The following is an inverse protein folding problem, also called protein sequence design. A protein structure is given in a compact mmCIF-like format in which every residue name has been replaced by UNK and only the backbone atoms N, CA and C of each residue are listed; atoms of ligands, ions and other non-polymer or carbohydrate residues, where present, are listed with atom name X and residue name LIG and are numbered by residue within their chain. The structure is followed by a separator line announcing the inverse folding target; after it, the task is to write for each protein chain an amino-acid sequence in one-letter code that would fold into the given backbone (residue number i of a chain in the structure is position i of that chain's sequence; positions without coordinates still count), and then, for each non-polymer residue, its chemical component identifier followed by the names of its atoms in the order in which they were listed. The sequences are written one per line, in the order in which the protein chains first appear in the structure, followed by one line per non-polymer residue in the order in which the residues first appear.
data_IF_777268525981
#
_entry.id   IF_777268525981
#
_cell.length_a   1.000
_cell.length_b   1.000
_cell.length_c   1.000
_cell.angle_alpha   90.00
_cell.angle_beta   90.00
_cell.angle_gamma   90.00
#
_symmetry.space_group_name_H-M   'P 1'
#
loop_
_entity.id
_entity.type
_entity.pdbx_description
1 polymer ?
#
# COMPACT_ATOMS: atom_id res chain seq x y z
N UNK A 1 -13.05 0.37 12.05
CA UNK A 1 -13.78 1.58 11.80
C UNK A 1 -12.13 2.18 11.62
N UNK A 2 -12.28 2.43 10.22
CA UNK A 2 -11.23 3.20 9.68
C UNK A 2 -11.77 4.70 9.51
N UNK A 3 -11.68 5.59 10.70
CA UNK A 3 -12.35 7.39 10.92
C UNK A 3 -11.00 7.49 10.62
N UNK A 4 -10.47 8.37 9.47
CA UNK A 4 -9.98 9.62 9.72
C UNK A 4 -10.15 10.35 10.30
N UNK A 5 -9.33 10.81 11.36
CA UNK A 5 -8.80 11.14 12.52
C UNK A 5 -10.13 12.79 12.51
N UNK A 6 -10.89 13.08 13.69
CA UNK A 6 -11.35 13.66 13.99
C UNK A 6 -11.93 14.88 13.56
N UNK A 7 -13.67 15.27 13.65
CA UNK A 7 -14.46 15.67 13.37
C UNK A 7 -13.98 17.35 12.84
N UNK A 8 -13.76 16.94 11.49
CA UNK A 8 -13.93 17.95 10.47
C UNK A 8 -14.91 17.91 9.26
N UNK A 9 -15.58 18.65 9.65
CA UNK A 9 -16.84 18.35 8.35
C UNK A 9 -15.91 18.84 6.83
N UNK A 10 -15.36 18.28 5.93
CA UNK A 10 -14.77 18.42 5.10
C UNK A 10 -15.59 19.04 4.01
N UNK A 11 -15.42 20.49 3.47
CA UNK A 11 -15.95 21.17 2.71
C UNK A 11 -16.40 20.15 1.60
N UNK A 12 -17.57 20.26 0.73
CA UNK A 12 -17.64 19.44 -0.58
C UNK A 12 -15.91 19.46 -1.77
N UNK A 13 -15.66 20.69 -1.72
CA UNK A 13 -14.49 21.03 -2.63
C UNK A 13 -13.38 20.46 -2.24
N UNK A 14 -13.54 20.56 -0.36
CA UNK A 14 -12.35 19.44 -0.13
C UNK A 14 -11.59 18.14 -0.45
N UNK A 15 -12.92 17.98 -0.44
CA UNK A 15 -13.63 15.73 -0.85
C UNK A 15 -12.42 15.92 -2.12
N UNK A 16 -13.28 16.72 -2.83
CA UNK A 16 -12.85 15.92 -4.46
C UNK A 16 -11.13 16.00 -4.25
N UNK A 17 -10.60 17.21 -4.12
CA UNK A 17 -9.18 17.09 -4.19
C UNK A 17 -8.44 15.84 -3.55
N UNK A 18 -9.14 15.92 -2.39
CA UNK A 18 -8.79 14.90 -1.15
C UNK A 18 -8.95 13.15 -2.32
N UNK A 19 -9.78 13.20 -2.71
CA UNK A 19 -9.98 11.69 -3.96
C UNK A 19 -9.45 12.03 -5.29
N UNK A 20 -8.61 12.74 -5.39
CA UNK A 20 -7.99 12.75 -6.61
C UNK A 20 -6.46 12.26 -5.71
N UNK A 21 -6.05 12.94 -4.84
CA UNK A 21 -4.56 12.86 -4.17
C UNK A 21 -4.55 11.43 -3.36
N UNK A 22 -6.06 10.82 -3.39
CA UNK A 22 -5.67 9.23 -3.31
C UNK A 22 -5.63 8.38 -4.08
N UNK A 23 -6.17 8.45 -5.16
CA UNK A 23 -5.93 8.11 -6.21
C UNK A 23 -4.34 8.35 -7.00
N UNK A 24 -3.93 9.42 -6.84
CA UNK A 24 -2.88 9.65 -7.42
C UNK A 24 -1.54 9.02 -6.28
N UNK A 25 -1.37 8.86 -4.99
CA UNK A 25 -0.73 8.11 -4.20
C UNK A 25 -0.94 6.52 -4.89
N UNK A 26 -2.06 5.94 -4.70
CA UNK A 26 -2.51 4.71 -4.69
C UNK A 26 -2.13 4.56 -5.98
N UNK A 27 -2.35 5.16 -7.23
CA UNK A 27 -1.32 4.30 -8.50
C UNK A 27 0.22 4.61 -8.33
N UNK A 28 0.86 5.18 -7.24
CA UNK A 28 2.32 5.03 -7.13
C UNK A 28 2.96 3.87 -6.07
N UNK A 29 1.94 3.20 -5.37
CA UNK A 29 1.99 2.53 -4.36
C UNK A 29 2.69 1.03 -4.62
N UNK A 30 3.89 0.47 -3.23
CA UNK A 30 4.79 -0.72 -4.14
C UNK A 30 3.50 -1.49 -4.70
N UNK A 31 4.08 -2.42 -5.47
CA UNK A 31 3.31 -3.87 -5.49
C UNK A 31 4.10 -4.89 -5.51
N UNK A 32 4.94 -4.99 -5.30
CA UNK A 32 6.23 -6.21 -4.75
C UNK A 32 6.87 -5.82 -3.71
N UNK A 33 7.66 -6.52 -3.46
CA UNK A 33 8.83 -6.53 -2.30
C UNK A 33 10.03 -7.77 -2.53
N UNK A 34 10.62 -7.27 -2.86
CA UNK A 34 11.75 -8.60 -2.97
C UNK A 34 13.07 -8.38 -1.91
N UNK A 35 13.26 -8.87 -1.15
CA UNK A 35 14.75 -8.91 -0.96
C UNK A 35 15.69 -10.73 -1.04
N UNK A 36 16.97 -9.76 -1.48
CA UNK A 36 17.97 -11.31 -1.92
C UNK A 36 18.49 -11.80 -1.30
N UNK A 37 18.68 -10.92 -0.15
CA UNK A 37 19.61 -11.16 1.10
C UNK A 37 19.04 -12.07 1.97
N UNK A 38 17.48 -12.07 1.96
CA UNK A 38 16.79 -13.31 2.92
C UNK A 38 16.23 -14.24 2.01
N UNK A 39 15.99 -13.95 0.63
CA UNK A 39 15.65 -14.76 -0.35
C UNK A 39 13.75 -14.70 -0.30
N UNK A 40 13.56 -13.70 -0.14
CA UNK A 40 11.83 -13.39 0.72
C UNK A 40 11.52 -12.24 -0.73
N UNK A 41 10.29 -12.74 -1.41
CA UNK A 41 9.24 -12.68 -2.31
C UNK A 41 7.69 -12.15 -1.89
N UNK A 42 7.43 -11.07 -1.58
CA UNK A 42 5.68 -10.84 -1.77
C UNK A 42 5.22 -9.50 -2.31
N UNK A 43 3.77 -10.13 -2.63
CA UNK A 43 3.11 -8.80 -3.97
C UNK A 43 2.06 -8.95 -2.93
N UNK A 44 1.06 -7.76 -3.48
CA UNK A 44 0.19 -6.96 -2.97
C UNK A 44 -0.76 -7.42 -4.36
N UNK A 45 -0.64 -7.45 -5.86
CA UNK A 45 -0.93 -7.71 -6.64
C UNK A 45 -1.97 -8.95 -6.90
N UNK A 46 -2.91 -8.99 -5.89
CA UNK A 46 -4.05 -9.81 -6.06
C UNK A 46 -4.47 -10.33 -7.50
N UNK A 47 -4.94 -11.81 -7.33
CA UNK A 47 -5.18 -12.81 -8.18
C UNK A 47 -4.37 -12.92 -9.26
N UNK A 48 -2.94 -12.47 -9.60
CA UNK A 48 -2.05 -13.48 -10.44
C UNK A 48 -0.96 -14.06 -9.34
N UNK A 49 -0.56 -15.45 -9.34
CA UNK A 49 0.43 -16.08 -8.94
C UNK A 49 1.56 -15.65 -9.06
N UNK A 50 2.14 -14.15 -8.92
CA UNK A 50 3.83 -14.17 -9.33
C UNK A 50 4.43 -15.09 -8.33
N UNK A 51 3.88 -15.33 -7.16
CA UNK A 51 5.05 -16.32 -6.64
C UNK A 51 5.31 -17.67 -6.99
N UNK A 52 4.71 -18.13 -7.62
CA UNK A 52 5.53 -19.28 -8.23
C UNK A 52 6.31 -19.43 -9.27
N UNK A 53 6.73 -17.81 -9.72
CA UNK A 53 7.73 -17.46 -10.44
C UNK A 53 9.33 -17.30 -10.03
N UNK A 54 8.95 -17.68 -8.88
CA UNK A 54 10.52 -17.20 -7.77
C UNK A 54 11.59 -18.32 -7.94
N UNK A 55 13.13 -18.05 -7.72
CA UNK A 55 13.87 -18.72 -7.46
C UNK A 55 13.72 -20.38 -6.30
N UNK A 56 14.06 -21.72 -6.57
CA UNK A 56 13.86 -22.29 -5.67
C UNK A 56 14.65 -22.22 -4.35
N UNK A 57 13.74 -22.49 -3.15
CA UNK A 57 13.93 -22.42 -2.28
C UNK A 57 13.67 -20.57 -1.43
N UNK A 58 13.23 -19.97 -2.01
CA UNK A 58 12.78 -18.51 -1.75
C UNK A 58 11.33 -18.51 -0.85
N UNK A 59 11.27 -17.65 -0.15
CA UNK A 59 9.91 -17.36 0.71
C UNK A 59 8.98 -16.65 -0.48
N UNK A 60 8.02 -16.97 -1.08
CA UNK A 60 7.50 -16.35 -1.95
C UNK A 60 5.50 -16.50 -1.26
N UNK A 61 5.14 -14.96 -1.42
CA UNK A 61 3.34 -15.16 -0.80
C UNK A 61 2.65 -13.84 -1.54
N UNK A 62 1.96 -14.13 -2.34
CA UNK A 62 0.61 -12.94 -1.83
C UNK A 62 0.52 -12.64 -0.82
N UNK A 63 0.50 -11.32 -0.17
CA UNK A 63 0.42 -10.80 1.09
C UNK A 63 0.74 -9.23 1.35
N UNK A 64 -0.04 -8.48 2.13
CA UNK A 64 0.23 -7.35 2.26
C UNK A 64 1.32 -7.26 3.20
N UNK A 65 2.45 -6.33 2.77
CA UNK A 65 4.16 -6.26 2.59
C UNK A 65 4.36 -5.10 3.66
N UNK A 66 3.40 -4.22 4.23
CA UNK A 66 3.33 -2.79 4.28
C UNK A 66 4.55 -2.77 5.59
N UNK A 67 4.48 -3.80 6.36
CA UNK A 67 5.38 -3.82 7.87
C UNK A 67 6.72 -3.96 7.77
N UNK A 68 6.70 -4.39 6.26
CA UNK A 68 8.30 -4.57 5.88
C UNK A 68 8.78 -3.16 5.53
N UNK A 69 8.28 -2.26 5.19
CA UNK A 69 9.06 -1.26 4.93
C UNK A 69 8.85 0.38 5.47
N UNK A 70 10.34 0.30 6.10
CA UNK A 70 11.01 1.50 6.95
C UNK A 70 10.31 2.49 6.29
N UNK A 71 9.64 3.50 7.72
CA UNK A 71 8.87 4.43 7.72
C UNK A 71 9.55 5.45 6.79
N UNK A 72 11.08 5.59 6.74
CA UNK A 72 11.92 6.85 5.84
C UNK A 72 11.73 6.45 4.71
N UNK A 73 11.17 5.21 4.41
CA UNK A 73 10.51 4.89 2.67
C UNK A 73 8.95 5.23 2.44
N UNK A 74 8.61 5.11 3.20
CA UNK A 74 7.00 5.30 3.28
C UNK A 74 6.56 7.06 2.75
N UNK A 75 6.50 7.19 1.59
CA UNK A 75 5.98 8.42 0.77
C UNK A 75 4.40 8.88 0.81
N UNK A 76 3.89 7.59 1.11
CA UNK A 76 2.58 7.61 1.23
C UNK A 76 2.13 7.88 2.61
N UNK A 77 2.80 8.25 3.75
CA UNK A 77 2.32 9.21 5.00
C UNK A 77 3.31 10.35 5.00
N UNK A 78 1.67 10.96 4.35
CA UNK A 78 1.71 12.39 4.03
C UNK A 78 0.98 13.19 5.69
N UNK A 79 1.41 14.41 5.74
CA UNK A 79 0.68 14.98 7.40
C UNK A 79 0.07 14.21 7.83
N UNK A 80 0.16 13.23 8.62
CA UNK A 80 -0.42 12.62 9.47
C UNK A 80 -1.25 11.33 8.81
N UNK A 81 -1.42 11.64 7.30
CA UNK A 81 -1.94 10.36 7.09
C UNK A 81 -1.26 9.61 6.28
N UNK A 82 -2.36 8.08 6.94
CA UNK A 82 -1.38 7.36 6.05
C UNK A 82 -2.68 6.53 4.87
N UNK A 83 -1.57 6.55 3.58
CA UNK A 83 -2.41 6.52 2.90
C UNK A 83 -1.83 4.74 2.30
N UNK A 84 -1.65 3.79 2.89
CA UNK A 84 -1.60 2.39 2.49
C UNK A 84 -2.39 1.91 2.86
N UNK A 85 -3.50 2.31 3.83
CA UNK A 85 -4.70 1.80 4.45
C UNK A 85 -5.75 1.88 3.38
N UNK A 86 -5.56 2.74 2.62
CA UNK A 86 -6.80 3.16 1.13
C UNK A 86 -7.09 1.69 0.06
N UNK A 87 -5.86 1.40 -0.03
CA UNK A 87 -6.17 0.27 -1.11
C UNK A 87 -7.17 -1.11 -0.59
N UNK A 88 -7.77 -1.14 0.50
CA UNK A 88 -8.73 -1.98 1.22
C UNK A 88 -10.17 -1.48 0.60
N UNK A 89 -10.33 -0.47 -0.17
CA UNK A 89 -12.09 -0.39 -0.63
C UNK A 89 -12.04 -0.66 -1.87
N UNK A 90 -11.42 -1.35 -3.13
CA UNK A 90 -11.71 -2.16 -4.29
C UNK A 90 -12.09 -3.24 -4.15
N UNK A 91 -12.91 -3.43 -2.95
CA UNK A 91 -13.14 -5.19 -3.23
C UNK A 91 -14.88 -4.76 -2.90
#
# INVERSE_FOLDING_TARGET
ENRLFYNTSLSKSEQQNDTLKIYQIASRMPLFYVNFDTEVYMHMDWGLNHAYYVYDGWFAKEMDFGYLIPDEFCYWKIDGRDYWKFRQWER
#
